data_IF_903765614359
#
_entry.id   IF_903765614359
#
_cell.length_a   1.000
_cell.length_b   1.000
_cell.length_c   1.000
_cell.angle_alpha   90.00
_cell.angle_beta   90.00
_cell.angle_gamma   90.00
#
_symmetry.space_group_name_H-M   'P 1'
#
loop_
_entity.id
_entity.type
_entity.pdbx_description
1 polymer ?
#
# COMPACT_ATOMS: atom_id res chain seq x y z
N UNK A 1 -10.59 -17.95 1.56
CA UNK A 1 -11.91 -16.94 1.15
C UNK A 1 -11.83 -17.29 -0.26
N UNK A 2 -12.37 -18.06 -0.99
CA UNK A 2 -12.46 -18.75 -2.41
C UNK A 2 -12.38 -17.12 -3.43
N UNK A 3 -12.75 -16.06 -2.82
CA UNK A 3 -12.75 -15.18 -3.99
C UNK A 3 -11.13 -14.53 -4.14
N UNK A 4 -10.33 -14.48 -2.53
CA UNK A 4 -8.74 -14.41 -2.34
C UNK A 4 -8.45 -15.47 -3.44
N UNK A 5 -8.54 -16.52 -3.31
CA UNK A 5 -7.83 -17.42 -3.86
C UNK A 5 -7.95 -17.52 -5.65
N UNK A 6 -9.52 -17.14 -6.05
CA UNK A 6 -9.71 -16.94 -7.56
C UNK A 6 -8.25 -15.52 -8.06
N UNK A 7 -8.24 -14.71 -7.14
CA UNK A 7 -7.13 -13.70 -7.41
C UNK A 7 -5.81 -14.09 -7.50
N UNK A 8 -5.47 -15.27 -6.73
CA UNK A 8 -3.96 -15.61 -6.61
C UNK A 8 -3.83 -16.58 -7.69
N UNK A 9 -4.93 -16.85 -8.55
CA UNK A 9 -4.82 -18.01 -9.76
C UNK A 9 -4.97 -16.99 -10.93
N UNK A 10 -5.04 -16.05 -11.11
CA UNK A 10 -4.87 -14.99 -12.15
C UNK A 10 -3.41 -14.97 -12.87
N UNK A 11 -3.51 -15.04 -14.25
CA UNK A 11 -2.03 -15.29 -14.82
C UNK A 11 -1.27 -13.48 -14.52
N UNK A 12 -0.45 -13.67 -14.02
CA UNK A 12 0.63 -12.62 -13.36
C UNK A 12 0.66 -11.01 -14.08
N UNK A 13 -0.01 -10.76 -15.27
CA UNK A 13 0.30 -10.16 -16.26
C UNK A 13 -1.05 -9.38 -16.71
N UNK A 14 -2.52 -9.11 -15.69
CA UNK A 14 -3.29 -8.34 -16.47
C UNK A 14 -4.11 -7.83 -15.90
N UNK A 15 -3.82 -7.06 -14.54
CA UNK A 15 -4.35 -6.30 -13.53
C UNK A 15 -5.40 -7.01 -12.86
N UNK A 16 -5.56 -6.78 -11.60
CA UNK A 16 -6.25 -6.95 -10.68
C UNK A 16 -6.99 -5.82 -10.20
N UNK A 17 -8.18 -5.65 -10.27
CA UNK A 17 -8.86 -4.94 -9.62
C UNK A 17 -9.75 -5.65 -8.06
N UNK A 18 -9.88 -5.23 -7.09
CA UNK A 18 -10.72 -6.44 -5.91
C UNK A 18 -11.36 -4.77 -5.84
N UNK A 19 -12.90 -5.10 -6.35
CA UNK A 19 -14.19 -4.39 -5.64
C UNK A 19 -14.92 -5.35 -4.89
N UNK A 20 -15.09 -5.42 -3.75
CA UNK A 20 -15.93 -6.04 -3.21
C UNK A 20 -17.06 -5.64 -2.71
N UNK A 21 -18.33 -6.75 -2.98
CA UNK A 21 -20.05 -6.06 -3.20
C UNK A 21 -20.55 -5.82 -2.10
N UNK A 22 -20.01 -6.36 -0.85
CA UNK A 22 -20.53 -6.77 0.58
C UNK A 22 -19.33 -6.02 1.64
N UNK A 23 -19.66 -5.42 2.58
CA UNK A 23 -18.91 -5.04 3.43
C UNK A 23 -18.27 -6.27 4.69
N UNK A 24 -18.55 -6.93 4.65
CA UNK A 24 -18.16 -8.14 4.80
C UNK A 24 -16.74 -8.98 4.20
N UNK A 25 -16.01 -8.11 3.02
CA UNK A 25 -14.90 -8.83 2.65
C UNK A 25 -13.98 -8.09 3.33
N UNK A 26 -12.61 -9.21 3.99
CA UNK A 26 -11.19 -8.26 4.46
C UNK A 26 -10.80 -9.46 3.50
N UNK A 27 -9.66 -8.75 3.22
CA UNK A 27 -8.39 -9.51 2.30
C UNK A 27 -7.42 -9.59 3.91
N UNK A 28 -6.79 -10.51 3.56
CA UNK A 28 -5.38 -10.85 5.00
C UNK A 28 -4.41 -10.01 4.11
N UNK A 29 -3.09 -9.66 5.49
CA UNK A 29 -2.18 -9.04 5.06
C UNK A 29 -1.43 -10.44 4.27
N UNK A 30 -1.65 -11.42 3.80
CA UNK A 30 -0.72 -12.58 3.64
C UNK A 30 -1.05 -12.38 2.18
N UNK A 31 -2.62 -12.45 2.32
CA UNK A 31 -3.44 -12.44 0.66
C UNK A 31 -2.73 -11.01 0.05
N UNK A 32 -2.56 -10.00 0.30
CA UNK A 32 -2.58 -8.63 -0.11
C UNK A 32 -0.77 -8.64 -0.48
N UNK A 33 -0.07 -9.13 0.06
CA UNK A 33 1.36 -9.05 -0.39
C UNK A 33 0.99 -10.26 -1.31
N UNK A 34 0.93 -11.65 -1.35
CA UNK A 34 0.62 -12.57 -2.35
C UNK A 34 0.07 -11.53 -4.00
N UNK A 35 -0.74 -10.79 -3.72
CA UNK A 35 -1.42 -10.62 -4.81
C UNK A 35 -0.36 -9.47 -5.19
N UNK A 36 0.16 -8.82 -4.65
CA UNK A 36 1.35 -7.67 -4.44
C UNK A 36 2.60 -8.29 -5.53
N UNK A 37 2.96 -9.42 -5.32
CA UNK A 37 3.48 -10.37 -5.47
C UNK A 37 3.71 -10.77 -6.84
N UNK A 38 2.66 -11.43 -7.21
CA UNK A 38 1.97 -12.05 -8.27
C UNK A 38 1.82 -10.76 -9.13
N UNK A 39 0.67 -9.55 -8.81
CA UNK A 39 0.27 -8.86 -10.05
C UNK A 39 1.26 -7.46 -10.11
N UNK A 40 1.10 -6.95 -11.52
CA UNK A 40 2.15 -5.71 -11.81
C UNK A 40 0.82 -4.69 -11.68
N UNK A 41 -0.46 -4.58 -11.91
CA UNK A 41 -1.13 -3.61 -11.49
C UNK A 41 -2.24 -4.60 -10.39
N UNK A 42 -2.59 -3.51 -8.98
CA UNK A 42 -3.25 -4.18 -7.83
C UNK A 42 -4.08 -2.71 -7.47
N UNK A 43 -5.22 -3.04 -7.58
CA UNK A 43 -6.33 -1.88 -7.36
C UNK A 43 -7.24 -2.07 -6.52
N UNK A 44 -7.13 -2.12 -4.91
CA UNK A 44 -8.03 -2.76 -4.44
C UNK A 44 -9.09 -1.03 -4.08
N UNK A 45 -10.25 -1.19 -4.73
CA UNK A 45 -11.68 -0.04 -4.59
C UNK A 45 -11.92 -0.34 -3.47
N UNK A 46 -13.10 0.82 -3.41
CA UNK A 46 -13.64 0.61 -2.27
C UNK A 46 -13.53 0.72 -0.70
N UNK A 47 -14.18 1.58 0.27
CA UNK A 47 -14.37 2.04 1.39
C UNK A 47 -13.85 1.08 2.61
N UNK A 48 -12.56 0.48 2.56
CA UNK A 48 -11.73 -0.62 3.13
C UNK A 48 -10.28 -0.49 3.21
N UNK A 49 -10.04 -0.11 4.39
CA UNK A 49 -8.44 0.18 4.72
C UNK A 49 -7.91 -0.97 4.46
N UNK A 50 -7.23 -1.64 3.98
CA UNK A 50 -6.47 -2.29 4.31
C UNK A 50 -5.00 -2.33 5.88
N UNK A 51 -5.58 -3.21 6.52
CA UNK A 51 -4.61 -2.99 8.19
C UNK A 51 -3.44 -3.25 7.92
N UNK A 52 -2.64 -2.58 7.54
CA UNK A 52 -1.17 -2.89 7.83
C UNK A 52 -0.36 -2.20 9.03
N UNK A 53 0.81 -3.07 9.90
CA UNK A 53 1.47 -2.26 10.57
C UNK A 53 2.77 -1.36 9.57
N UNK A 54 3.30 -0.61 10.14
CA UNK A 54 4.29 0.49 9.66
C UNK A 54 5.23 -0.51 9.03
N UNK A 55 5.76 -1.82 9.46
CA UNK A 55 6.71 -2.22 9.03
C UNK A 55 6.22 -3.37 8.11
N UNK A 56 4.99 -3.25 7.49
CA UNK A 56 3.96 -4.26 6.81
C UNK A 56 3.95 -3.38 5.57
N UNK A 57 3.81 -1.80 5.80
CA UNK A 57 3.70 -0.89 4.99
C UNK A 57 5.23 -0.10 4.11
N UNK A 58 5.93 -0.50 5.05
CA UNK A 58 7.81 -0.62 4.84
C UNK A 58 7.98 -1.95 3.75
N UNK A 59 7.60 -2.96 4.05
CA UNK A 59 7.79 -3.90 3.14
C UNK A 59 7.30 -4.24 2.23
N UNK A 60 5.70 -3.60 1.91
CA UNK A 60 5.15 -2.86 1.06
C UNK A 60 5.63 -2.17 -0.08
N UNK A 61 6.11 -1.43 0.42
CA UNK A 61 7.01 -0.30 -0.39
C UNK A 61 8.30 -0.53 -1.07
N UNK A 62 9.04 -1.89 0.00
CA UNK A 62 10.35 -2.16 -0.64
C UNK A 62 10.12 -3.36 -1.78
N UNK A 63 8.77 -3.85 -1.67
CA UNK A 63 8.73 -5.40 -2.87
C UNK A 63 7.91 -3.99 -3.96
N UNK A 64 7.67 -2.85 -4.04
CA UNK A 64 7.19 -2.27 -4.88
C UNK A 64 8.19 -1.48 -5.80
N UNK A 65 9.22 -1.29 -4.81
CA UNK A 65 10.76 -0.59 -5.09
C UNK A 65 11.60 -1.31 -5.89
N UNK A 66 11.73 -2.72 -5.53
CA UNK A 66 13.17 -3.30 -5.61
C UNK A 66 12.54 -3.96 -6.77
N UNK A 67 10.88 -3.93 -7.20
CA UNK A 67 10.73 -4.68 -8.48
C UNK A 67 10.89 -3.92 -9.74
N UNK A 68 11.62 -5.05 -10.60
CA UNK A 68 11.85 -4.48 -12.01
C UNK A 68 10.83 -4.02 -13.21
N UNK A 69 9.38 -4.49 -12.54
CA UNK A 69 8.62 -4.51 -13.54
C UNK A 69 7.75 -3.11 -13.61
N UNK A 70 7.03 -2.67 -14.52
CA UNK A 70 5.91 -1.16 -14.37
C UNK A 70 5.25 -1.65 -13.42
N UNK A 71 5.22 -1.38 -12.45
CA UNK A 71 3.98 -1.66 -11.35
C UNK A 71 3.01 -0.28 -11.37
N UNK A 72 1.63 -0.20 -10.78
CA UNK A 72 1.06 -0.10 -10.53
C UNK A 72 -0.16 -0.10 -9.30
N UNK A 73 -0.13 0.23 -7.61
CA UNK A 73 -0.58 -0.32 -6.59
C UNK A 73 -1.17 1.20 -5.92
N UNK A 74 -2.90 0.48 -6.11
CA UNK A 74 -3.62 1.25 -5.32
C UNK A 74 -4.50 0.58 -4.14
N UNK A 75 -4.42 1.77 -2.72
CA UNK A 75 -4.87 0.74 -1.85
C UNK A 75 -5.55 1.71 -1.06
N UNK A 76 -5.91 1.82 0.06
CA UNK A 76 -6.17 2.67 1.21
C UNK A 76 -5.77 2.24 2.70
N UNK A 77 -5.37 3.19 3.58
CA UNK A 77 -4.45 2.75 4.47
C UNK A 77 -5.16 3.69 5.57
N UNK A 78 -5.33 3.00 7.09
CA UNK A 78 -5.47 4.36 8.63
C UNK A 78 -4.49 5.50 8.33
N UNK A 79 -4.85 6.47 8.31
CA UNK A 79 -4.09 7.83 8.57
C UNK A 79 -3.08 7.70 9.41
N UNK A 80 -3.67 6.73 10.65
CA UNK A 80 -2.81 6.23 12.23
C UNK A 80 -1.35 5.90 11.20
N UNK A 81 -1.49 4.54 10.50
CA UNK A 81 -0.60 4.02 10.26
C UNK A 81 0.78 4.72 9.38
N UNK A 82 -0.34 5.46 8.55
CA UNK A 82 1.03 6.70 7.61
C UNK A 82 1.90 7.25 8.75
N UNK A 83 1.20 7.90 9.49
CA UNK A 83 1.61 9.06 10.21
C UNK A 83 2.59 8.04 11.30
N UNK A 84 2.57 6.61 11.78
CA UNK A 84 3.10 6.11 12.35
C UNK A 84 4.73 5.66 11.79
N UNK A 85 4.21 5.39 10.50
CA UNK A 85 5.56 5.33 9.30
C UNK A 85 6.63 6.17 9.30
N UNK A 86 5.84 7.93 8.93
CA UNK A 86 6.50 8.87 9.31
C UNK A 86 7.18 9.10 10.18
N UNK A 87 6.50 9.03 11.27
CA UNK A 87 7.56 9.25 12.70
C UNK A 87 8.55 8.31 13.09
N UNK A 88 8.42 6.47 12.57
CA UNK A 88 9.41 5.63 12.22
C UNK A 88 10.60 6.34 11.10
N UNK A 89 10.37 6.72 10.51
CA UNK A 89 11.23 7.82 9.37
C UNK A 89 11.90 8.86 10.45
N UNK A 90 11.48 9.34 10.73
CA UNK A 90 12.31 10.70 11.66
C UNK A 90 11.69 11.48 11.54
N UNK A 91 9.97 11.58 10.70
CA UNK A 91 9.53 12.99 10.76
C UNK A 91 8.08 13.04 11.56
N UNK A 92 8.71 14.35 12.18
CA UNK A 92 7.65 14.71 13.03
C UNK A 92 7.13 15.75 13.10
N UNK A 93 6.29 16.32 14.37
CA UNK A 93 5.62 17.32 14.20
C UNK A 93 6.29 18.97 14.28
N UNK A 94 7.76 18.74 14.30
CA UNK A 94 8.78 19.71 14.37
C UNK A 94 9.16 19.95 13.06
N UNK A 95 9.03 18.73 12.27
CA UNK A 95 9.51 18.76 10.94
C UNK A 95 9.19 19.81 10.01
N UNK A 96 9.85 20.24 9.20
CA UNK A 96 9.76 21.99 8.64
C UNK A 96 9.88 21.54 7.18
N UNK A 97 9.42 22.34 6.30
CA UNK A 97 9.58 22.57 4.83
C UNK A 97 10.99 22.66 4.68
N UNK A 98 11.83 21.20 3.69
CA UNK A 98 13.35 21.31 3.65
C UNK A 98 14.01 20.27 4.13
N UNK A 99 13.37 20.37 5.45
CA UNK A 99 13.88 18.94 6.33
C UNK A 99 14.49 17.72 5.99
N UNK A 100 15.28 16.97 5.34
CA UNK A 100 15.65 15.79 5.39
C UNK A 100 15.44 14.65 6.64
N UNK A 101 14.59 13.64 6.23
CA UNK A 101 14.35 12.89 7.62
C UNK A 101 15.10 11.77 6.66
N UNK A 102 15.70 10.99 6.76
CA UNK A 102 16.75 10.32 6.22
C UNK A 102 16.23 10.24 5.00
N UNK A 103 15.57 9.47 3.87
CA UNK A 103 15.69 9.53 2.75
C UNK A 103 14.45 10.56 2.15
N UNK A 104 13.79 10.85 3.17
CA UNK A 104 12.46 11.47 2.90
C UNK A 104 12.90 13.26 2.63
N UNK A 105 12.48 14.01 2.01
CA UNK A 105 12.18 15.65 2.16
C UNK A 105 11.08 16.00 2.25
N UNK A 106 10.72 16.79 3.61
CA UNK A 106 9.62 17.06 4.11
C UNK A 106 9.25 18.31 3.10
N UNK A 107 8.15 18.33 1.90
CA UNK A 107 7.54 19.27 1.09
C UNK A 107 6.03 19.88 1.66
N UNK A 108 5.98 21.14 1.33
CA UNK A 108 4.79 21.74 1.64
C UNK A 108 3.98 21.34 0.22
N UNK A 109 2.72 21.05 0.63
CA UNK A 109 2.07 20.37 -0.27
C UNK A 109 1.38 21.69 -1.31
N UNK A 110 1.92 21.90 -2.22
CA UNK A 110 1.10 23.59 -3.32
C UNK A 110 -0.39 23.26 -3.11
N UNK A 111 -1.36 24.01 -3.18
CA UNK A 111 -2.79 23.86 -3.06
C UNK A 111 -2.76 23.33 -5.05
N UNK A 112 -3.43 22.32 -5.32
CA UNK A 112 -4.00 22.19 -6.32
C UNK A 112 -4.99 23.76 -7.12
#
# INVERSE_FOLDING_TARGET
QPETDRYLSLLPSSSVTIAPRNNAFEISNDSFFKMLYIHNKLNVENSYDITLTSDELKKAMEIISTDSRKREVKFRLMSSIIVKCLEDCGITESSRRGDFCGEFEVITAMPQ
#
